data_IF_530290117270
#
_entry.id   IF_530290117270
#
_cell.length_a   1.000
_cell.length_b   1.000
_cell.length_c   1.000
_cell.angle_alpha   90.00
_cell.angle_beta   90.00
_cell.angle_gamma   90.00
#
_symmetry.space_group_name_H-M   'P 1'
#
loop_
_entity.id
_entity.type
_entity.pdbx_description
1 polymer ?
#
# COMPACT_ATOMS: atom_id res chain seq x y z
N UNK A 1 -25.50 16.02 -38.77
CA UNK A 1 -24.03 16.98 -38.42
C UNK A 1 -23.21 16.68 -36.43
N UNK A 2 -24.45 16.69 -36.00
CA UNK A 2 -24.06 16.15 -34.38
C UNK A 2 -23.15 14.85 -34.21
N UNK A 3 -23.96 13.62 -34.93
CA UNK A 3 -23.63 12.49 -34.68
C UNK A 3 -22.51 12.16 -35.54
N UNK A 4 -21.36 12.94 -36.30
CA UNK A 4 -20.50 12.49 -36.65
C UNK A 4 -19.11 12.67 -36.03
N UNK A 5 -19.04 13.84 -34.97
CA UNK A 5 -18.49 14.88 -33.92
C UNK A 5 -18.48 14.06 -32.91
N UNK A 6 -19.26 13.04 -31.77
CA UNK A 6 -19.60 12.59 -31.02
C UNK A 6 -18.21 11.61 -30.50
N UNK A 7 -18.34 10.58 -31.44
CA UNK A 7 -16.09 9.89 -31.35
C UNK A 7 -15.34 10.57 -31.25
N UNK A 8 -15.07 12.05 -31.95
CA UNK A 8 -14.23 12.38 -31.93
C UNK A 8 -13.82 13.57 -30.55
N UNK A 9 -15.24 13.49 -29.71
CA UNK A 9 -15.54 13.99 -28.89
C UNK A 9 -15.20 13.58 -27.26
N UNK A 10 -15.79 11.90 -27.38
CA UNK A 10 -15.70 11.31 -27.36
C UNK A 10 -14.06 10.72 -26.47
N UNK A 11 -13.31 10.63 -28.00
CA UNK A 11 -11.81 10.24 -28.04
C UNK A 11 -11.08 11.65 -27.49
N UNK A 12 -11.37 12.45 -27.56
CA UNK A 12 -10.96 13.81 -26.94
C UNK A 12 -10.54 14.20 -25.68
N UNK A 13 -11.93 13.34 -24.98
CA UNK A 13 -11.69 13.16 -23.51
C UNK A 13 -10.92 11.53 -22.39
N UNK A 14 -11.58 10.76 -23.48
CA UNK A 14 -11.35 9.16 -23.09
C UNK A 14 -10.05 9.45 -23.65
N UNK A 15 -9.23 9.64 -24.40
CA UNK A 15 -7.45 9.25 -24.58
C UNK A 15 -7.10 10.27 -23.58
N UNK A 16 -6.92 11.35 -22.97
CA UNK A 16 -6.04 11.35 -21.65
C UNK A 16 -5.96 10.74 -20.80
N UNK A 17 -7.02 10.53 -20.39
CA UNK A 17 -7.80 9.91 -19.02
C UNK A 17 -7.27 8.99 -19.10
N UNK A 18 -7.42 7.36 -20.42
CA UNK A 18 -6.32 6.33 -20.52
C UNK A 18 -4.97 6.46 -20.51
N UNK A 19 -4.47 7.46 -21.23
CA UNK A 19 -2.56 7.99 -21.17
C UNK A 19 -2.68 8.15 -19.47
N UNK A 20 -3.35 8.65 -18.67
CA UNK A 20 -3.14 9.30 -17.60
C UNK A 20 -3.19 8.20 -16.75
N UNK A 21 -3.84 7.00 -16.83
CA UNK A 21 -4.10 5.26 -16.33
C UNK A 21 -3.26 4.81 -16.70
N UNK A 22 -2.92 4.77 -17.44
CA UNK A 22 -1.47 3.89 -17.98
C UNK A 22 -0.17 4.46 -17.48
N UNK A 23 0.00 5.60 -17.45
CA UNK A 23 1.00 6.54 -16.90
C UNK A 23 1.13 6.10 -15.28
N UNK A 24 0.11 5.75 -14.29
CA UNK A 24 0.07 5.36 -13.54
C UNK A 24 0.17 4.02 -13.20
N UNK A 25 0.31 3.25 -13.88
CA UNK A 25 0.25 1.93 -14.04
C UNK A 25 -1.01 0.82 -13.68
N UNK A 26 -1.82 1.75 -14.21
CA UNK A 26 -3.04 1.49 -14.09
C UNK A 26 -3.76 -0.38 -15.33
N UNK A 27 -2.67 -0.35 -15.91
CA UNK A 27 -2.37 -1.51 -16.61
C UNK A 27 -1.52 -2.89 -15.54
N UNK A 28 -1.01 -2.10 -15.50
CA UNK A 28 0.17 -3.41 -14.66
C UNK A 28 -0.53 -4.39 -13.13
N UNK A 29 0.23 -5.52 -13.46
CA UNK A 29 -0.54 -6.54 -12.89
C UNK A 29 0.49 -7.14 -12.07
N UNK A 30 -0.31 -7.11 -10.50
CA UNK A 30 0.51 -7.77 -9.36
C UNK A 30 1.04 -9.37 -9.65
N UNK A 31 1.91 -9.36 -9.11
CA UNK A 31 2.91 -10.87 -9.50
C UNK A 31 3.07 -11.17 -7.75
N UNK A 32 2.16 -12.82 -8.24
CA UNK A 32 1.94 -13.20 -6.35
C UNK A 32 3.02 -14.43 -6.38
N UNK A 33 3.46 -14.34 -5.04
CA UNK A 33 4.60 -15.90 -4.96
C UNK A 33 4.44 -15.92 -3.23
N UNK A 34 4.60 -17.47 -2.98
CA UNK A 34 5.22 -17.84 -1.64
C UNK A 34 6.63 -17.30 -0.93
N UNK A 35 6.76 -16.68 -0.29
CA UNK A 35 8.27 -16.28 0.24
C UNK A 35 8.07 -16.16 1.74
N UNK A 36 9.72 -15.71 2.17
CA UNK A 36 9.94 -14.91 3.62
C UNK A 36 9.27 -13.86 3.89
N UNK A 37 8.63 -13.00 4.26
CA UNK A 37 8.81 -11.48 4.59
C UNK A 37 9.04 -11.16 6.20
N UNK A 38 10.06 -9.99 6.18
CA UNK A 38 10.70 -9.82 7.51
C UNK A 38 11.89 -10.10 7.03
N UNK A 39 12.92 -9.67 8.32
CA UNK A 39 12.43 -8.76 9.81
C UNK A 39 12.30 -7.36 9.25
N UNK A 40 11.15 -6.81 10.04
CA UNK A 40 11.07 -5.45 9.99
C UNK A 40 11.31 -4.66 11.02
N UNK A 41 12.06 -3.73 11.09
CA UNK A 41 12.26 -2.65 12.18
C UNK A 41 11.61 -1.42 11.73
N UNK A 42 10.61 -1.16 12.33
CA UNK A 42 9.32 -0.17 12.21
C UNK A 42 9.22 0.94 13.29
N UNK A 43 8.84 2.01 12.59
CA UNK A 43 7.87 2.70 13.51
C UNK A 43 7.03 2.92 13.15
N UNK A 44 5.76 3.35 13.91
CA UNK A 44 4.47 3.63 13.43
C UNK A 44 3.50 4.40 14.35
N UNK A 45 2.59 5.15 14.54
CA UNK A 45 1.37 5.45 15.12
C UNK A 45 -0.06 4.35 14.78
N UNK A 46 -0.49 4.08 16.15
CA UNK A 46 -1.33 3.24 15.74
C UNK A 46 -2.55 4.19 15.44
N UNK A 47 -3.92 3.63 14.18
CA UNK A 47 -4.88 3.76 13.61
C UNK A 47 -6.29 3.34 13.89
N UNK A 48 -7.09 3.48 14.24
CA UNK A 48 -8.45 3.14 14.75
C UNK A 48 -8.93 4.02 14.50
N UNK A 49 -9.85 3.33 12.88
CA UNK A 49 -10.65 4.21 12.06
C UNK A 49 -10.77 3.72 10.63
N UNK A 50 -11.46 4.79 9.69
CA UNK A 50 -11.08 4.04 8.59
C UNK A 50 -9.88 4.82 7.98
N UNK A 51 -10.16 3.08 7.25
CA UNK A 51 -8.47 3.18 6.23
C UNK A 51 -8.48 4.05 5.18
N UNK A 52 -9.45 4.88 4.74
CA UNK A 52 -9.06 5.87 3.48
C UNK A 52 -8.30 6.96 4.53
N UNK A 53 -8.13 6.84 5.65
CA UNK A 53 -7.42 8.02 6.40
C UNK A 53 -5.72 7.47 6.99
N UNK A 54 -5.36 6.72 6.25
CA UNK A 54 -3.91 6.05 6.03
C UNK A 54 -3.16 7.21 5.95
N UNK A 55 -3.56 7.77 5.01
CA UNK A 55 -2.70 8.75 3.88
C UNK A 55 -1.81 9.59 4.97
N UNK A 56 -3.09 10.30 5.89
CA UNK A 56 -2.97 11.30 6.35
C UNK A 56 -2.69 11.10 7.90
N UNK A 57 -2.64 9.81 8.22
CA UNK A 57 -1.77 9.25 9.56
C UNK A 57 -0.09 8.65 8.91
N UNK A 58 -0.02 8.83 7.91
CA UNK A 58 1.97 8.59 7.29
C UNK A 58 1.94 9.74 7.19
N UNK A 59 1.62 10.82 6.64
CA UNK A 59 2.23 12.34 6.47
C UNK A 59 2.42 12.57 7.99
N UNK A 60 1.57 12.55 9.11
CA UNK A 60 1.95 12.60 10.47
C UNK A 60 2.88 12.13 11.29
N UNK A 61 3.16 10.59 10.57
CA UNK A 61 4.52 10.09 10.63
C UNK A 61 5.54 10.86 10.76
N UNK A 62 5.51 10.88 9.07
CA UNK A 62 6.75 11.57 8.56
C UNK A 62 7.00 12.66 8.80
N UNK A 63 6.06 13.83 9.71
CA UNK A 63 5.69 15.12 9.75
C UNK A 63 7.20 14.78 11.51
N UNK A 64 6.32 13.68 12.29
CA UNK A 64 7.14 13.40 13.60
C UNK A 64 8.45 12.79 13.26
N UNK A 65 8.69 12.55 12.85
CA UNK A 65 10.25 11.72 12.11
C UNK A 65 11.22 13.18 11.80
N UNK A 66 10.22 13.69 11.13
CA UNK A 66 10.91 15.10 10.31
C UNK A 66 11.50 15.92 11.88
N UNK A 67 10.30 16.39 12.71
CA UNK A 67 11.15 16.80 13.56
C UNK A 67 12.03 16.49 14.79
N UNK A 68 12.06 15.61 14.71
CA UNK A 68 13.40 14.88 15.41
C UNK A 68 14.47 14.32 14.27
N UNK A 69 15.10 15.35 13.30
CA UNK A 69 15.84 14.76 12.52
C UNK A 69 15.78 13.76 12.40
N UNK A 70 14.94 12.61 11.98
CA UNK A 70 14.38 11.19 11.20
C UNK A 70 14.61 11.46 10.22
N UNK A 71 15.55 10.82 9.05
CA UNK A 71 14.51 10.50 7.52
C UNK A 71 13.79 9.11 7.94
N UNK A 72 12.88 9.14 7.28
CA UNK A 72 12.02 8.10 6.96
C UNK A 72 12.26 7.14 6.10
N UNK A 73 12.24 5.51 6.64
CA UNK A 73 12.97 4.44 5.13
C UNK A 73 11.50 4.36 4.27
N UNK A 74 11.19 3.06 4.06
CA UNK A 74 10.59 3.12 3.37
C UNK A 74 9.07 2.64 3.46
N UNK A 75 7.57 3.08 3.57
CA UNK A 75 6.66 3.49 4.09
C UNK A 75 5.85 2.00 4.55
N UNK A 76 5.79 1.36 5.88
CA UNK A 76 5.09 0.25 5.89
C UNK A 76 3.87 0.86 6.84
N UNK A 77 2.89 -0.16 6.24
CA UNK A 77 1.34 -0.32 6.74
C UNK A 77 0.64 -1.56 7.66
N UNK A 78 0.67 -2.02 8.81
CA UNK A 78 -0.22 -3.16 9.04
C UNK A 78 -1.47 -2.99 9.27
N UNK A 79 -2.25 -3.61 8.71
CA UNK A 79 -3.97 -3.72 8.53
C UNK A 79 -4.29 -4.83 9.44
N UNK A 80 -4.86 -4.76 10.61
CA UNK A 80 -4.80 -5.71 11.26
C UNK A 80 -6.31 -6.46 10.86
N UNK A 81 -7.28 -5.59 10.72
CA UNK A 81 -8.71 -5.96 9.96
C UNK A 81 -8.97 -6.06 8.67
N UNK A 82 -10.19 -6.88 8.04
CA UNK A 82 -10.44 -7.21 6.80
C UNK A 82 -11.18 -5.23 6.62
N UNK A 83 -11.26 -4.67 5.89
CA UNK A 83 -12.37 -3.50 5.48
C UNK A 83 -13.20 -4.43 5.16
N UNK A 84 -13.62 -5.70 4.73
CA UNK A 84 -14.55 -5.69 4.01
C UNK A 84 -15.73 -6.12 4.17
N UNK A 85 -15.70 -6.66 5.87
CA UNK A 85 -15.87 -7.22 6.87
C UNK A 85 -16.32 -6.54 8.27
N UNK A 86 -15.26 -5.72 8.13
CA UNK A 86 -14.88 -4.40 9.77
C UNK A 86 -15.86 -3.50 9.24
N UNK A 87 -16.63 -2.92 10.15
CA UNK A 87 -16.78 -1.39 10.27
C UNK A 87 -15.99 -0.62 10.05
N UNK A 88 -16.04 1.02 9.18
CA UNK A 88 -15.01 1.47 9.28
C UNK A 88 -14.85 2.56 10.26
N UNK A 89 -15.10 2.23 11.53
CA UNK A 89 -14.63 3.20 12.67
C UNK A 89 -14.11 1.93 13.69
N UNK A 90 -13.83 0.91 13.09
CA UNK A 90 -13.14 -0.18 14.16
C UNK A 90 -11.99 -0.90 13.37
N UNK A 91 -11.97 -0.11 12.34
CA UNK A 91 -10.77 -0.97 11.54
C UNK A 91 -9.79 -0.53 12.56
N UNK A 92 -8.28 -1.18 12.29
CA UNK A 92 -7.30 -0.93 13.23
C UNK A 92 -6.26 -1.13 12.31
N UNK A 93 -5.24 -0.60 12.22
CA UNK A 93 -3.80 -0.59 11.47
C UNK A 93 -2.55 0.13 12.35
N UNK A 94 -1.31 -0.05 11.94
CA UNK A 94 0.10 0.80 12.40
C UNK A 94 0.43 1.25 11.07
N UNK A 95 0.43 2.73 10.84
CA UNK A 95 1.05 3.20 10.17
C UNK A 95 2.44 3.63 10.43
N UNK A 96 3.36 3.56 9.59
CA UNK A 96 4.65 4.22 9.69
C UNK A 96 5.54 3.78 8.59
N UNK A 97 6.95 3.22 9.41
CA UNK A 97 7.99 3.71 8.29
C UNK A 97 8.83 2.31 8.81
N UNK A 98 9.85 2.24 7.71
CA UNK A 98 10.80 0.85 7.99
C UNK A 98 12.01 1.79 8.64
N UNK A 99 13.02 1.47 10.06
CA UNK A 99 13.71 2.49 10.59
C UNK A 99 15.54 1.28 10.63
N UNK A 100 16.23 2.02 10.58
CA UNK A 100 17.17 1.26 10.82
C UNK A 100 17.23 1.00 12.53
N UNK A 101 18.13 -0.04 12.90
CA UNK A 101 18.14 -0.53 14.17
C UNK A 101 19.26 0.58 14.79
N UNK A 102 18.71 1.05 16.25
CA UNK A 102 19.10 1.39 16.88
C UNK A 102 18.79 3.06 16.95
N UNK A 103 17.79 3.45 16.14
CA UNK A 103 17.45 4.66 16.16
C UNK A 103 16.12 4.72 17.22
N UNK A 104 16.44 5.77 18.19
CA UNK A 104 14.98 6.38 19.39
C UNK A 104 14.05 6.98 18.67
N UNK A 105 12.86 7.00 19.24
CA UNK A 105 12.14 7.60 18.67
C UNK A 105 11.46 8.72 20.08
N UNK A 106 10.59 10.07 20.22
CA UNK A 106 9.63 9.84 20.82
C UNK A 106 8.61 10.22 20.60
N UNK A 107 7.52 9.97 22.08
CA UNK A 107 5.94 10.03 21.51
C UNK A 107 5.89 11.11 20.55
N UNK A 108 4.43 11.14 20.13
CA UNK A 108 3.63 9.75 19.96
C UNK A 108 4.01 9.02 19.10
N UNK A 109 5.26 8.79 18.29
CA UNK A 109 5.54 7.70 17.79
C UNK A 109 6.77 6.12 18.57
N UNK A 110 5.96 5.24 18.36
CA UNK A 110 6.05 4.03 18.83
C UNK A 110 7.32 3.36 18.21
N UNK A 111 8.17 2.36 18.34
CA UNK A 111 8.84 1.31 17.67
C UNK A 111 8.57 -0.11 17.94
N UNK A 112 8.01 -0.93 17.12
CA UNK A 112 8.16 -2.27 17.09
C UNK A 112 8.80 -3.09 15.86
N UNK A 113 9.08 -4.51 16.47
CA UNK A 113 10.36 -5.56 15.39
C UNK A 113 9.23 -6.81 15.42
N UNK A 114 9.03 -6.86 13.65
CA UNK A 114 8.24 -8.16 13.35
C UNK A 114 9.02 -9.09 12.54
N UNK A 115 9.53 -10.04 13.26
CA UNK A 115 9.72 -11.03 13.04
C UNK A 115 9.85 -11.73 11.38
N UNK A 116 10.96 -12.76 10.58
CA UNK A 116 10.91 -13.12 9.80
C UNK A 116 9.77 -14.24 9.98
N UNK A 117 8.74 -14.57 8.69
CA UNK A 117 7.89 -15.08 8.89
C UNK A 117 7.60 -15.68 7.10
N UNK A 118 7.19 -16.71 7.33
CA UNK A 118 6.46 -17.15 6.00
C UNK A 118 4.96 -16.58 5.39
N UNK A 119 5.35 -16.00 4.32
CA UNK A 119 3.81 -15.16 3.44
C UNK A 119 3.93 -15.77 2.24
N UNK A 120 2.45 -14.98 1.47
CA UNK A 120 2.37 -14.88 0.40
C UNK A 120 2.07 -13.21 0.02
N UNK A 121 2.78 -13.11 -1.42
CA UNK A 121 3.46 -11.87 -1.36
C UNK A 121 2.38 -11.33 -2.85
N UNK A 122 2.36 -10.33 -2.92
CA UNK A 122 2.11 -9.93 -4.27
C UNK A 122 2.68 -8.56 -4.20
N UNK A 123 3.34 -8.50 -5.10
CA UNK A 123 4.30 -6.97 -6.01
C UNK A 123 3.56 -6.37 -7.07
N UNK A 124 3.23 -5.27 -7.36
CA UNK A 124 3.10 -4.53 -8.24
C UNK A 124 3.87 -2.63 -7.90
N UNK A 125 4.07 -2.78 -9.40
CA UNK A 125 4.31 -0.98 -9.64
C UNK A 125 3.35 -0.43 -10.40
N UNK A 126 2.93 0.03 -9.16
CA UNK A 126 1.91 1.16 -9.67
C UNK A 126 1.75 2.36 -8.63
N UNK A 127 1.30 3.86 -8.77
CA UNK A 127 0.68 4.65 -8.11
C UNK A 127 0.12 4.26 -6.68
N UNK A 128 0.17 4.89 -5.59
CA UNK A 128 -0.15 4.84 -4.35
C UNK A 128 -1.32 4.75 -4.24
N UNK A 129 -2.22 4.85 -5.56
CA UNK A 129 -3.31 4.79 -5.45
C UNK A 129 -4.32 4.00 -5.70
N UNK A 130 -3.68 2.89 -6.68
CA UNK A 130 -3.72 1.72 -8.17
C UNK A 130 -3.92 0.61 -7.43
N UNK A 131 -2.13 1.05 -6.79
CA UNK A 131 -1.31 -0.78 -6.19
C UNK A 131 -1.89 -1.14 -5.10
N UNK A 132 -2.82 -0.72 -4.34
CA UNK A 132 -3.50 -2.02 -3.23
C UNK A 132 -4.33 -2.45 -3.52
N UNK A 133 -5.31 -1.92 -4.60
CA UNK A 133 -6.41 -2.30 -4.99
C UNK A 133 -5.52 -3.83 -6.29
N UNK A 134 -4.72 -3.24 -6.95
CA UNK A 134 -4.20 -4.57 -8.28
C UNK A 134 -3.63 -5.27 -7.28
N UNK A 135 -2.71 -5.16 -5.93
CA UNK A 135 -2.16 -6.26 -5.18
C UNK A 135 -3.22 -7.19 -4.63
N UNK A 136 -4.24 -6.47 -4.14
CA UNK A 136 -5.41 -7.22 -3.30
C UNK A 136 -6.10 -8.23 -3.77
N UNK A 137 -6.23 -7.62 -5.56
CA UNK A 137 -7.05 -8.47 -6.67
C UNK A 137 -5.95 -9.86 -6.99
N UNK A 138 -4.89 -9.51 -7.35
CA UNK A 138 -3.55 -10.92 -7.96
C UNK A 138 -3.95 -11.40 -6.29
N UNK A 139 -4.16 -10.97 -5.33
CA UNK A 139 -4.25 -12.00 -3.76
C UNK A 139 -5.31 -12.98 -3.84
N UNK A 140 -6.23 -12.55 -4.10
CA UNK A 140 -8.16 -12.67 -4.38
C UNK A 140 -7.54 -13.75 -5.45
N UNK A 141 -7.71 -13.41 -6.61
CA UNK A 141 -7.52 -14.48 -7.96
C UNK A 141 -6.61 -15.34 -7.43
N UNK A 142 -5.45 -15.39 -7.10
CA UNK A 142 -4.54 -16.95 -6.72
C UNK A 142 -5.10 -17.40 -5.38
N UNK A 143 -6.10 -17.20 -4.76
CA UNK A 143 -6.56 -17.85 -3.38
C UNK A 143 -7.73 -18.16 -3.72
N UNK A 144 -8.47 -18.10 -4.24
CA UNK A 144 -10.00 -18.43 -4.81
C UNK A 144 -10.00 -19.58 -5.37
N UNK A 145 -9.03 -20.29 -6.24
CA UNK A 145 -9.53 -21.50 -7.37
C UNK A 145 -8.77 -22.89 -5.97
N UNK A 146 -8.25 -21.84 -4.94
CA UNK A 146 -7.77 -22.89 -3.58
C UNK A 146 -8.44 -23.11 -2.51
N UNK A 147 -9.97 -22.77 -2.58
CA UNK A 147 -10.62 -22.17 -1.50
C UNK A 147 -9.87 -21.31 -0.24
N UNK A 148 -9.12 -20.69 -0.71
CA UNK A 148 -8.62 -20.14 0.60
C UNK A 148 -9.35 -18.66 0.36
N UNK A 149 -8.98 -17.57 1.28
CA UNK A 149 -9.54 -16.23 1.46
C UNK A 149 -8.15 -15.61 2.11
N UNK A 150 -7.69 -14.36 1.66
CA UNK A 150 -7.00 -13.38 2.39
C UNK A 150 -7.09 -13.37 4.36
N UNK A 151 -6.23 -13.25 4.58
CA UNK A 151 -6.08 -13.56 5.97
C UNK A 151 -5.09 -12.17 6.62
N UNK A 152 -5.84 -12.16 7.80
CA UNK A 152 -4.97 -10.78 8.66
C UNK A 152 -4.44 -11.08 9.47
N UNK A 153 -3.23 -10.64 9.94
CA UNK A 153 -2.82 -9.17 9.36
C UNK A 153 -2.19 -9.38 8.25
N UNK A 154 -2.48 -8.18 7.15
CA UNK A 154 -1.65 -7.76 5.94
C UNK A 154 -0.90 -6.78 6.14
N UNK A 155 0.69 -7.01 5.37
CA UNK A 155 1.33 -6.02 5.80
C UNK A 155 1.58 -5.40 4.36
N UNK A 156 1.67 -3.96 4.35
CA UNK A 156 1.68 -3.24 2.62
C UNK A 156 3.31 -2.35 3.00
N UNK A 157 4.28 -2.91 2.27
CA UNK A 157 5.63 -2.14 1.63
C UNK A 157 5.67 -1.39 1.00
N UNK A 158 5.65 0.08 1.23
CA UNK A 158 5.69 0.87 -0.72
C UNK A 158 7.36 1.55 -0.83
N UNK A 159 8.01 1.02 -1.56
CA UNK A 159 9.23 1.59 -1.61
C UNK A 159 8.88 2.45 -2.83
N UNK A 160 9.10 3.88 -2.89
CA UNK A 160 8.85 5.39 -3.89
C UNK A 160 9.83 4.60 -5.08
N UNK A 161 9.78 5.53 -6.00
CA UNK A 161 10.13 5.73 -7.31
C UNK A 161 12.11 6.57 -7.81
N UNK A 162 12.67 6.02 -7.84
CA UNK A 162 13.35 7.00 -7.56
C UNK A 162 13.72 8.28 -8.00
N UNK A 163 12.72 8.39 -9.26
CA UNK A 163 11.91 9.71 -9.31
C UNK A 163 10.53 10.45 -9.72
N UNK A 164 10.21 11.59 -10.02
CA UNK A 164 8.87 12.04 -9.86
C UNK A 164 7.68 11.08 -11.34
N UNK A 165 8.86 10.56 -12.27
CA UNK A 165 8.46 10.10 -12.96
C UNK A 165 8.44 8.15 -13.19
N UNK A 166 8.82 7.89 -11.90
CA UNK A 166 9.06 6.55 -11.55
C UNK A 166 8.00 5.93 -10.67
N UNK A 167 7.12 5.57 -11.24
CA UNK A 167 6.20 4.80 -10.00
C UNK A 167 7.02 3.81 -8.99
N UNK A 168 6.56 3.88 -7.76
CA UNK A 168 6.77 3.41 -6.91
C UNK A 168 6.36 1.65 -6.59
N UNK A 169 6.82 0.69 -6.18
CA UNK A 169 6.86 -0.62 -5.82
C UNK A 169 6.03 -0.85 -4.70
N UNK A 170 4.69 -1.40 -4.77
CA UNK A 170 3.79 -1.88 -3.45
C UNK A 170 4.14 -3.39 -3.28
N UNK A 171 4.80 -4.04 -1.74
CA UNK A 171 4.49 -5.48 -1.67
C UNK A 171 3.03 -5.56 -0.62
N UNK A 172 2.46 -6.18 -1.08
CA UNK A 172 1.74 -6.94 0.11
C UNK A 172 1.65 -7.94 0.63
N UNK A 173 2.69 -8.39 1.62
CA UNK A 173 2.07 -9.78 2.38
C UNK A 173 1.07 -10.01 3.14
N UNK A 174 0.72 -11.27 3.17
CA UNK A 174 -0.75 -12.16 4.03
C UNK A 174 -0.55 -12.99 4.48
N UNK A 175 -0.47 -13.83 6.07
CA UNK A 175 0.00 -15.20 6.72
C UNK A 175 -0.04 -16.08 5.51
N UNK A 176 0.64 -17.10 5.37
CA UNK A 176 1.01 -18.55 4.85
C UNK A 176 -0.13 -19.36 5.44
#
# INVERSE_FOLDING_TARGET
LIKKNWLAFSLAFVLPILVVFWWWGGFNTATVAPGMGGPYHYVYIEHIGNFGKIPDVQQKVSDALHAQDITPGNAITILYDDPRITQKRDQRARVGYLLPAGVNVKPPLQIDDMPVRPVLSARVQASMLLAPSAAYQALHDYLQPRGQDIRMPSVELYVAGNSINQMGTLTVEIPR
#
